data_IF_446579622716
#
_entry.id   IF_446579622716
#
_cell.length_a   1.000
_cell.length_b   1.000
_cell.length_c   1.000
_cell.angle_alpha   90.00
_cell.angle_beta   90.00
_cell.angle_gamma   90.00
#
_symmetry.space_group_name_H-M   'P 1'
#
loop_
_entity.id
_entity.type
_entity.pdbx_description
1 polymer ?
#
# COMPACT_ATOMS: atom_id res chain seq x y z
N UNK A 1 6.65 -25.76 0.18
CA UNK A 1 5.66 -25.02 1.06
C UNK A 1 4.82 -23.71 -0.20
N UNK A 2 4.07 -22.96 0.30
CA UNK A 2 3.66 -22.06 -0.24
C UNK A 2 3.81 -20.30 0.95
N UNK A 3 3.23 -19.32 -0.37
CA UNK A 3 3.65 -18.13 0.58
C UNK A 3 1.89 -18.18 0.47
N UNK A 4 1.48 -16.61 1.26
CA UNK A 4 0.71 -16.23 1.93
C UNK A 4 0.72 -14.49 1.21
N UNK A 5 -0.34 -14.21 0.63
CA UNK A 5 -0.36 -12.61 0.54
C UNK A 5 -1.47 -11.81 1.55
N UNK A 6 -0.57 -10.42 1.62
CA UNK A 6 -1.48 -9.54 2.25
C UNK A 6 -1.70 -8.23 1.33
N UNK A 7 -2.71 -7.97 0.98
CA UNK A 7 -3.06 -6.32 0.28
C UNK A 7 -4.02 -5.59 0.65
N UNK A 8 -4.44 -4.47 0.67
CA UNK A 8 -5.36 -3.49 0.94
C UNK A 8 -6.41 -3.57 -0.48
N UNK A 9 -7.55 -3.55 -0.41
CA UNK A 9 -8.58 -4.09 -0.64
C UNK A 9 -9.60 -3.12 -1.27
N UNK A 10 -9.27 -1.82 -0.78
CA UNK A 10 -9.47 -0.12 -1.07
C UNK A 10 -9.07 0.61 -1.75
N UNK A 11 -8.63 1.92 -1.66
CA UNK A 11 -7.85 3.24 -1.92
C UNK A 11 -6.47 3.13 -1.24
N UNK A 12 -5.59 2.22 -0.50
CA UNK A 12 -4.51 2.27 -0.05
C UNK A 12 -5.39 2.84 1.85
N UNK A 13 -4.23 2.81 2.63
CA UNK A 13 -4.22 3.29 3.92
C UNK A 13 -5.07 2.21 4.87
N UNK A 14 -5.34 0.82 4.72
CA UNK A 14 -6.10 0.45 5.23
C UNK A 14 -5.74 -0.08 6.41
N UNK A 15 -4.31 -0.14 6.84
CA UNK A 15 -3.36 -0.54 8.02
C UNK A 15 -2.50 -1.50 7.91
N UNK A 16 -2.28 -2.25 6.73
CA UNK A 16 -1.19 -3.32 6.05
C UNK A 16 -0.17 -3.00 7.02
N UNK A 17 0.56 -2.39 7.36
CA UNK A 17 1.69 -2.43 8.53
C UNK A 17 1.41 -3.24 9.71
N UNK A 18 -0.05 -2.72 10.24
CA UNK A 18 -0.05 -3.25 11.32
C UNK A 18 -0.29 -5.34 11.48
N UNK A 19 -1.21 -5.31 10.38
CA UNK A 19 -1.57 -6.34 10.05
C UNK A 19 0.04 -7.80 10.00
N UNK A 20 0.91 -6.93 8.98
CA UNK A 20 2.00 -7.73 8.79
C UNK A 20 2.69 -7.48 9.89
N UNK A 21 2.85 -6.69 10.57
CA UNK A 21 3.75 -6.57 12.21
C UNK A 21 3.19 -7.68 12.62
N UNK A 22 2.04 -8.22 13.58
CA UNK A 22 0.69 -9.16 14.29
C UNK A 22 0.91 -10.49 13.73
N UNK A 23 0.65 -10.35 12.22
CA UNK A 23 1.43 -11.98 11.51
C UNK A 23 3.08 -12.46 11.24
N UNK A 24 3.92 -11.39 11.22
CA UNK A 24 5.29 -11.63 11.08
C UNK A 24 5.41 -12.71 11.93
N UNK A 25 5.31 -12.69 13.39
CA UNK A 25 5.80 -14.14 14.16
C UNK A 25 5.30 -15.29 13.74
N UNK A 26 4.61 -15.94 12.67
CA UNK A 26 4.32 -16.88 11.94
C UNK A 26 5.01 -17.09 10.52
N UNK A 27 5.88 -16.40 10.19
CA UNK A 27 6.88 -16.58 9.13
C UNK A 27 8.47 -16.06 9.20
N UNK A 28 8.83 -16.99 8.32
CA UNK A 28 10.16 -16.75 8.02
C UNK A 28 10.98 -15.65 7.14
N UNK A 29 9.95 -15.22 6.34
CA UNK A 29 10.18 -14.41 5.29
C UNK A 29 9.06 -13.44 5.03
N UNK A 30 9.61 -12.06 5.23
CA UNK A 30 8.33 -10.97 4.72
C UNK A 30 8.81 -10.22 3.80
N UNK A 31 7.81 -10.54 2.64
CA UNK A 31 8.97 -10.26 1.18
C UNK A 31 7.97 -8.55 0.69
N UNK A 32 8.06 -7.89 0.01
CA UNK A 32 7.54 -6.57 -0.38
C UNK A 32 7.91 -6.72 -1.75
N UNK A 33 6.53 -6.61 -2.40
CA UNK A 33 6.29 -7.04 -3.75
C UNK A 33 6.01 -5.99 -4.49
N UNK A 34 5.79 -4.71 -4.08
CA UNK A 34 5.74 -3.21 -5.25
C UNK A 34 5.69 -2.54 -4.31
N UNK A 35 5.53 -1.13 -5.41
CA UNK A 35 4.87 0.61 -4.67
C UNK A 35 6.83 0.61 -4.42
N UNK A 36 7.01 1.59 -3.72
CA UNK A 36 8.05 2.78 -3.47
C UNK A 36 7.58 3.81 -2.22
N UNK A 37 8.63 4.43 -2.34
CA UNK A 37 9.26 5.38 -0.75
C UNK A 37 7.48 6.46 -0.60
N UNK A 38 6.52 6.28 -1.81
CA UNK A 38 5.11 6.85 -1.66
C UNK A 38 4.48 5.89 -0.73
N UNK A 39 4.62 4.54 -0.42
CA UNK A 39 3.58 4.21 0.69
C UNK A 39 4.21 4.64 2.35
N UNK A 40 3.47 4.16 3.35
CA UNK A 40 4.03 5.09 4.59
C UNK A 40 3.05 3.74 5.82
N UNK A 41 3.46 2.12 6.13
CA UNK A 41 2.91 1.58 6.86
C UNK A 41 3.52 2.38 8.28
N UNK A 42 2.51 2.25 8.75
CA UNK A 42 2.65 2.84 10.22
C UNK A 42 2.35 1.60 11.16
N UNK A 43 3.64 1.55 12.10
CA UNK A 43 3.46 0.24 13.24
C UNK A 43 3.69 1.22 14.66
N UNK A 44 3.04 0.68 15.38
CA UNK A 44 2.52 1.25 16.73
C UNK A 44 2.40 -0.13 17.48
N UNK A 45 3.41 -0.16 18.44
CA UNK A 45 3.54 -1.35 19.45
C UNK A 45 4.19 -0.75 20.51
N UNK A 46 4.13 -1.32 21.76
CA UNK A 46 4.92 -1.17 22.85
C UNK A 46 5.26 0.42 23.56
N UNK A 47 4.12 1.16 23.24
CA UNK A 47 4.13 2.71 23.35
C UNK A 47 5.31 3.15 21.47
N UNK A 48 6.24 2.74 20.89
CA UNK A 48 6.92 2.84 19.70
C UNK A 48 5.93 2.90 18.34
N UNK A 49 5.74 4.37 18.06
CA UNK A 49 5.01 4.90 16.60
C UNK A 49 6.55 5.02 15.54
N UNK A 50 6.17 4.20 14.35
CA UNK A 50 7.35 4.20 13.72
C UNK A 50 6.89 4.33 12.08
N UNK A 51 7.22 5.01 11.23
CA UNK A 51 6.40 4.94 9.65
C UNK A 51 7.26 4.12 8.87
N UNK A 52 7.44 2.53 8.50
CA UNK A 52 8.07 2.19 7.13
C UNK A 52 7.38 2.80 5.50
N UNK A 53 8.08 2.86 4.88
CA UNK A 53 8.27 3.21 3.44
C UNK A 53 8.41 1.91 2.22
N UNK A 54 9.86 1.91 2.05
CA UNK A 54 10.12 0.78 1.49
C UNK A 54 10.51 -0.38 2.35
N UNK A 55 11.22 -0.60 3.74
CA UNK A 55 11.45 -1.41 4.30
C UNK A 55 9.91 -2.50 4.89
N UNK A 56 10.34 -3.72 4.67
CA UNK A 56 9.38 -4.42 4.56
C UNK A 56 8.69 -4.26 6.32
N UNK A 57 7.47 -4.35 6.75
CA UNK A 57 7.01 -4.17 8.45
C UNK A 57 7.56 -5.32 9.27
N UNK A 58 8.14 -6.22 8.50
CA UNK A 58 8.31 -7.61 9.36
C UNK A 58 10.26 -7.23 10.48
N UNK A 59 10.42 -5.96 10.00
CA UNK A 59 11.89 -5.34 10.24
C UNK A 59 12.23 -5.31 11.67
N UNK A 60 10.87 -5.12 12.54
CA UNK A 60 11.10 -5.13 14.07
C UNK A 60 10.99 -6.66 14.69
N UNK A 61 11.23 -7.21 14.06
CA UNK A 61 11.30 -9.33 14.26
C UNK A 61 12.22 -9.24 14.46
N UNK A 62 12.56 -10.27 15.50
CA UNK A 62 14.09 -10.66 15.26
C UNK A 62 14.41 -12.26 14.36
N UNK A 63 13.19 -12.74 14.19
CA UNK A 63 13.69 -14.13 13.44
C UNK A 63 13.53 -13.76 12.24
N UNK A 64 12.50 -12.56 11.30
CA UNK A 64 12.20 -12.88 10.15
C UNK A 64 13.13 -12.30 9.18
N UNK A 65 13.65 -12.62 7.82
CA UNK A 65 14.03 -11.80 6.75
C UNK A 65 13.22 -11.29 6.34
N UNK A 66 13.87 -9.90 5.95
CA UNK A 66 12.65 -8.70 5.31
C UNK A 66 13.15 -8.79 3.77
N UNK A 67 12.43 -9.05 2.84
CA UNK A 67 13.06 -9.04 1.31
C UNK A 67 12.42 -7.72 0.65
N UNK A 68 12.85 -7.12 -0.13
CA UNK A 68 12.47 -5.94 -0.91
C UNK A 68 12.85 -6.49 -2.29
N UNK A 69 11.42 -7.09 -2.86
CA UNK A 69 11.51 -7.60 -4.27
C UNK A 69 11.83 -6.90 -5.93
N UNK A 70 11.78 -7.41 -6.59
CA UNK A 70 12.10 -7.27 -7.70
C UNK A 70 10.91 -6.03 -8.23
N UNK A 71 9.54 -5.91 -8.24
CA UNK A 71 9.00 -4.67 -7.87
C UNK A 71 8.43 -3.71 -7.68
N UNK A 72 9.85 -3.57 -6.43
CA UNK A 72 9.39 -2.45 -5.49
C UNK A 72 10.37 -1.38 -5.97
N UNK A 73 9.72 -0.14 -6.32
CA UNK A 73 10.98 0.88 -6.72
C UNK A 73 11.55 1.68 -5.63
N UNK A 74 13.37 1.85 -5.61
CA UNK A 74 13.55 2.37 -4.02
C UNK A 74 14.35 3.83 -4.77
N UNK A 75 13.97 4.48 -3.88
CA UNK A 75 14.92 6.04 -3.60
C UNK A 75 16.03 5.83 -2.91
N UNK A 76 17.41 6.02 -3.41
CA UNK A 76 18.28 5.47 -2.37
C UNK A 76 18.32 6.67 -1.33
N UNK A 77 18.15 7.55 -1.58
CA UNK A 77 17.97 9.02 -0.07
C UNK A 77 17.01 8.49 0.87
N UNK A 78 15.51 8.32 0.32
CA UNK A 78 14.55 8.02 1.07
C UNK A 78 14.71 6.69 1.97
N UNK A 79 15.48 5.71 1.15
CA UNK A 79 16.01 4.65 2.10
C UNK A 79 16.92 4.94 2.71
N UNK A 80 18.14 5.39 2.36
CA UNK A 80 18.82 5.66 3.66
C UNK A 80 18.36 6.61 4.95
N UNK A 81 17.69 7.11 4.76
CA UNK A 81 17.00 8.27 6.11
C UNK A 81 15.90 7.27 6.84
N UNK A 82 15.58 6.30 5.85
CA UNK A 82 14.76 5.37 6.73
C UNK A 82 15.47 4.03 7.52
N UNK A 83 16.75 3.88 7.25
CA UNK A 83 17.78 2.79 7.96
C UNK A 83 18.05 4.01 8.76
N UNK A 84 18.26 5.15 8.70
CA UNK A 84 18.62 6.06 10.08
C UNK A 84 17.98 6.05 11.05
N UNK A 85 16.75 6.29 10.73
CA UNK A 85 15.58 6.15 11.57
C UNK A 85 15.47 4.86 12.55
N UNK A 86 15.97 4.05 11.92
CA UNK A 86 15.73 2.51 12.12
C UNK A 86 16.87 2.16 13.25
N UNK A 87 18.40 3.24 13.36
CA UNK A 87 19.44 2.86 14.18
C UNK A 87 19.08 2.66 15.80
N UNK A 88 18.14 3.61 16.14
CA UNK A 88 18.04 3.97 17.57
C UNK A 88 17.17 2.96 17.77
N UNK A 89 16.71 1.63 17.22
CA UNK A 89 16.03 0.46 17.53
C UNK A 89 17.00 -0.79 18.28
N UNK A 90 18.37 -0.28 18.10
CA UNK A 90 19.37 -1.61 17.92
C UNK A 90 18.79 -2.61 17.27
N UNK A 91 18.31 -2.69 15.45
CA UNK A 91 18.06 -3.84 14.94
C UNK A 91 19.46 -4.19 14.31
N UNK A 92 19.12 -5.61 13.89
CA UNK A 92 20.12 -5.90 13.38
C UNK A 92 19.68 -6.42 11.53
N UNK A 93 19.99 -4.79 11.30
CA UNK A 93 19.34 -4.56 9.87
C UNK A 93 20.30 -5.97 8.63
N UNK A 94 21.65 -5.13 8.56
CA UNK A 94 22.24 -5.91 7.57
C UNK A 94 22.14 -7.63 7.83
N UNK A 95 21.90 -8.06 8.91
CA UNK A 95 21.31 -9.47 8.80
C UNK A 95 20.07 -9.99 8.25
N UNK A 96 19.28 -8.95 8.38
CA UNK A 96 17.54 -9.24 8.17
C UNK A 96 16.81 -8.83 7.01
N UNK A 97 17.74 -7.76 6.50
CA UNK A 97 17.48 -6.94 5.53
C UNK A 97 18.16 -7.20 3.72
N UNK A 98 17.30 -7.83 2.75
CA UNK A 98 18.25 -8.21 1.84
C UNK A 98 17.01 -7.25 0.27
N UNK A 99 18.00 -7.15 -0.90
CA UNK A 99 16.84 -6.35 -1.70
C UNK A 99 17.20 -7.06 -2.77
N UNK A 100 16.41 -7.07 -3.54
CA UNK A 100 16.35 -7.73 -5.16
C UNK A 100 17.32 -6.77 -6.07
N UNK A 101 18.21 -8.04 -6.52
CA UNK A 101 19.42 -6.98 -7.73
C UNK A 101 18.13 -6.88 -8.94
N UNK A 102 17.09 -7.31 -9.02
CA UNK A 102 16.45 -6.46 -10.56
C UNK A 102 15.31 -5.57 -9.88
N UNK A 103 15.24 -4.98 -8.60
CA UNK A 103 14.28 -3.51 -7.98
C UNK A 103 15.28 -2.60 -8.78
N UNK A 104 14.34 -1.22 -9.60
CA UNK A 104 14.41 -0.50 -10.05
C UNK A 104 14.70 0.70 -9.05
N UNK A 105 16.16 1.93 -9.16
CA UNK A 105 15.96 2.76 -8.99
C UNK A 105 15.44 4.16 -9.24
N UNK A 106 15.06 5.00 -8.45
CA UNK A 106 14.47 6.17 -8.70
C UNK A 106 15.21 6.91 -8.52
N UNK A 107 15.68 7.57 -9.38
CA UNK A 107 16.66 8.90 -9.95
C UNK A 107 16.14 10.08 -9.25
N UNK A 108 17.17 10.71 -9.08
CA UNK A 108 17.10 12.35 -8.71
C UNK A 108 15.96 12.89 -10.36
N UNK A 109 16.26 12.82 -11.31
CA UNK A 109 15.45 13.27 -12.49
C UNK A 109 13.90 12.66 -13.19
N UNK A 110 13.63 11.26 -12.42
CA UNK A 110 12.65 10.75 -12.08
C UNK A 110 11.47 12.03 -11.17
N UNK A 111 12.04 12.02 -10.17
CA UNK A 111 11.59 13.26 -9.32
C UNK A 111 10.98 14.35 -9.73
N UNK A 112 11.86 14.96 -10.41
CA UNK A 112 12.09 16.15 -11.65
C UNK A 112 10.42 16.10 -12.44
N UNK A 113 11.35 14.68 -13.28
CA UNK A 113 9.78 14.57 -14.51
C UNK A 113 8.37 13.98 -14.23
N UNK A 114 8.10 13.59 -12.49
CA UNK A 114 6.94 13.33 -11.93
C UNK A 114 6.71 14.80 -11.32
N UNK A 115 7.35 15.86 -11.04
CA UNK A 115 7.28 17.19 -11.10
C UNK A 115 6.47 18.17 -12.04
N UNK A 116 7.45 17.96 -13.01
CA UNK A 116 7.00 18.98 -14.31
C UNK A 116 5.76 18.17 -14.85
N UNK A 117 5.61 16.93 -15.15
CA UNK A 117 4.36 16.26 -15.84
C UNK A 117 3.29 16.19 -14.92
N UNK A 118 3.27 16.60 -13.49
CA UNK A 118 1.92 16.84 -12.38
C UNK A 118 1.75 18.12 -13.04
N UNK A 119 2.78 19.22 -13.01
CA UNK A 119 2.62 20.76 -13.14
C UNK A 119 1.93 20.42 -14.45
N UNK A 120 2.47 20.31 -15.56
CA UNK A 120 1.79 20.62 -17.00
C UNK A 120 0.16 20.09 -17.26
N UNK A 121 -0.34 19.28 -15.91
CA UNK A 121 -1.45 18.64 -16.00
C UNK A 121 -2.42 19.68 -15.74
N UNK A 122 -2.33 21.01 -15.27
CA UNK A 122 -3.26 22.44 -13.98
C UNK A 122 -3.98 21.86 -13.85
N UNK A 123 -5.71 21.58 -14.51
CA UNK A 123 -6.72 21.04 -13.25
C UNK A 123 -6.95 19.64 -13.42
N UNK A 124 -6.13 18.96 -14.37
CA UNK A 124 -6.18 17.74 -14.44
C UNK A 124 -5.09 16.94 -13.50
N UNK A 125 -4.29 17.57 -12.80
CA UNK A 125 -3.67 16.44 -11.55
C UNK A 125 -4.47 15.50 -11.24
N UNK A 126 -3.28 14.64 -10.95
CA UNK A 126 -3.45 12.75 -10.54
C UNK A 126 -3.93 13.45 -9.28
N UNK A 127 -2.43 14.06 -8.95
CA UNK A 127 -2.27 14.14 -7.19
C UNK A 127 -1.41 13.37 -6.47
N UNK A 128 -0.32 13.07 -7.39
CA UNK A 128 0.89 12.59 -7.32
C UNK A 128 1.75 12.88 -6.07
N UNK A 129 2.51 12.12 -5.92
CA UNK A 129 3.07 11.79 -4.65
C UNK A 129 4.98 12.56 -4.72
N UNK A 130 4.81 13.44 -5.92
CA UNK A 130 6.36 13.67 -6.50
C UNK A 130 7.12 13.04 -6.53
N UNK A 131 7.15 11.83 -5.94
CA UNK A 131 8.34 10.54 -5.73
C UNK A 131 9.06 9.84 -6.23
N UNK A 132 8.70 10.35 -8.04
CA UNK A 132 9.24 9.68 -9.30
C UNK A 132 8.82 8.53 -9.79
N UNK A 133 7.47 7.53 -8.47
CA UNK A 133 7.24 6.22 -8.98
C UNK A 133 6.73 6.14 -10.26
N UNK A 134 6.14 7.08 -10.54
CA UNK A 134 5.49 6.30 -12.23
C UNK A 134 6.23 6.89 -13.29
N UNK A 135 7.18 8.09 -13.52
CA UNK A 135 8.73 7.73 -14.00
C UNK A 135 9.33 6.81 -13.96
N UNK A 136 9.23 6.22 -13.09
CA UNK A 136 10.08 5.09 -12.75
C UNK A 136 9.66 3.63 -13.49
N UNK A 137 8.46 3.60 -13.08
CA UNK A 137 7.75 2.69 -13.64
C UNK A 137 7.53 2.86 -15.11
N UNK A 138 7.57 3.61 -15.52
CA UNK A 138 7.68 3.72 -16.89
C UNK A 138 9.07 3.50 -17.66
N UNK A 139 10.29 4.17 -17.36
CA UNK A 139 11.08 3.08 -17.57
C UNK A 139 11.54 1.88 -17.61
N UNK A 140 11.13 1.39 -16.29
CA UNK A 140 11.22 -0.05 -16.28
C UNK A 140 10.14 -0.98 -17.02
N UNK A 141 9.28 -0.43 -17.81
CA UNK A 141 7.95 -0.87 -18.45
C UNK A 141 8.96 -0.90 -19.95
N UNK A 142 9.30 0.90 -20.07
CA UNK A 142 10.64 1.60 -21.16
C UNK A 142 11.62 0.38 -21.55
N UNK A 143 12.16 -0.63 -20.71
CA UNK A 143 13.68 -1.06 -20.97
C UNK A 143 14.85 -0.06 -20.60
N UNK A 144 14.59 1.16 -19.94
CA UNK A 144 15.24 2.19 -19.83
C UNK A 144 15.63 2.36 -18.76
N UNK A 145 14.97 1.89 -17.58
CA UNK A 145 15.20 1.95 -16.24
C UNK A 145 16.61 0.85 -15.46
N UNK A 146 17.60 1.34 -14.44
CA UNK A 146 18.33 1.17 -13.73
C UNK A 146 18.07 0.63 -12.33
N UNK A 147 18.42 -0.77 -12.61
CA UNK A 147 18.24 -1.64 -11.15
C UNK A 147 19.49 -1.46 -10.54
N UNK A 148 18.65 -1.82 -9.37
CA UNK A 148 19.80 -2.01 -7.96
C UNK A 148 21.49 -2.74 -8.37
N UNK A 149 21.05 -3.96 -9.10
CA UNK A 149 22.43 -4.70 -9.64
C UNK A 149 23.20 -4.35 -10.12
N UNK A 150 22.76 -3.01 -10.96
CA UNK A 150 23.53 -2.51 -11.89
C UNK A 150 24.74 -1.14 -10.50
N UNK A 151 24.29 -1.22 -9.60
CA UNK A 151 25.40 -0.52 -8.86
C UNK A 151 26.98 -0.53 -8.65
N UNK A 152 26.30 -2.81 -8.70
CA UNK A 152 27.50 -3.88 -8.86
C UNK A 152 28.60 -3.57 -10.52
N UNK A 153 28.10 -3.04 -11.15
CA UNK A 153 28.92 -2.65 -12.40
C UNK A 153 29.72 -1.88 -12.65
N UNK A 154 30.73 -1.73 -13.50
CA UNK A 154 31.61 -0.69 -13.98
C UNK A 154 31.32 0.50 -14.27
N UNK A 155 30.30 0.19 -15.20
CA UNK A 155 29.37 1.42 -16.32
C UNK A 155 28.63 1.83 -15.30
N UNK A 156 27.80 1.70 -14.12
CA UNK A 156 26.84 2.35 -13.56
C UNK A 156 26.91 3.83 -13.63
N UNK A 157 28.03 4.39 -13.68
CA UNK A 157 28.07 5.87 -13.57
C UNK A 157 27.17 6.35 -15.23
N UNK A 158 28.02 5.64 -16.26
CA UNK A 158 27.61 5.92 -17.88
C UNK A 158 26.03 5.82 -17.81
N UNK A 159 25.33 4.57 -17.54
CA UNK A 159 24.46 4.36 -17.70
C UNK A 159 23.55 5.21 -16.78
N UNK A 160 23.64 5.71 -15.86
CA UNK A 160 22.86 6.71 -14.75
C UNK A 160 23.14 8.03 -15.65
N UNK A 161 24.03 9.06 -15.89
CA UNK A 161 24.07 9.62 -17.23
C UNK A 161 23.48 9.69 -18.36
N UNK A 162 23.55 8.59 -19.03
CA UNK A 162 22.74 8.01 -20.10
C UNK A 162 21.46 8.55 -19.83
N UNK A 163 20.75 7.70 -18.71
CA UNK A 163 19.12 8.23 -18.21
C UNK A 163 18.98 9.62 -17.78
N UNK A 164 19.78 9.88 -16.99
CA UNK A 164 19.56 11.43 -16.20
C UNK A 164 19.48 12.37 -17.91
N UNK A 165 20.45 12.23 -18.60
CA UNK A 165 19.82 13.03 -19.88
C UNK A 165 19.06 13.17 -21.14
N UNK A 166 18.61 11.91 -20.70
CA UNK A 166 17.28 11.96 -21.47
C UNK A 166 16.01 12.25 -20.67
N UNK A 167 16.11 12.33 -19.38
CA UNK A 167 14.87 12.73 -18.07
C UNK A 167 14.92 14.39 -18.19
N UNK A 168 16.22 14.85 -18.75
CA UNK A 168 16.32 16.45 -18.38
C UNK A 168 15.96 16.68 -20.54
N UNK A 169 16.17 16.28 -21.61
CA UNK A 169 15.50 16.38 -22.61
C UNK A 169 13.97 16.40 -22.57
N UNK A 170 13.44 14.99 -21.76
CA UNK A 170 12.00 14.98 -21.61
C UNK A 170 11.33 16.14 -20.79
N UNK A 171 12.17 16.70 -19.82
CA UNK A 171 11.03 18.10 -18.56
C UNK A 171 11.66 19.27 -19.46
N UNK A 172 12.30 19.24 -20.63
CA UNK A 172 12.21 21.12 -21.33
C UNK A 172 11.00 20.80 -21.93
N UNK A 173 10.80 19.89 -22.43
CA UNK A 173 9.06 19.33 -23.30
C UNK A 173 7.76 19.81 -22.48
N UNK A 174 7.68 20.19 -21.48
CA UNK A 174 7.02 20.18 -20.34
C UNK A 174 6.43 21.78 -20.42
N UNK A 175 7.55 22.24 -20.61
CA UNK A 175 7.28 24.01 -20.58
C UNK A 175 6.83 24.57 -19.50
N UNK A 176 7.56 23.99 -18.51
CA UNK A 176 7.00 24.66 -16.59
C UNK A 176 8.53 24.73 -16.13
N UNK A 177 8.28 25.72 -15.26
CA UNK A 177 9.45 26.27 -14.08
C UNK A 177 9.17 25.35 -12.97
N UNK A 178 10.17 24.11 -12.63
CA UNK A 178 10.64 23.01 -11.86
C UNK A 178 11.92 23.79 -11.17
N UNK A 179 11.31 24.40 -10.04
CA UNK A 179 12.81 24.68 -8.92
C UNK A 179 13.20 23.54 -8.38
N UNK A 180 14.85 23.43 -8.85
CA UNK A 180 15.36 22.35 -8.23
C UNK A 180 16.80 23.04 -8.27
N UNK A 181 17.64 22.48 -7.25
CA UNK A 181 19.21 21.67 -7.49
C UNK A 181 19.55 20.76 -8.01
N UNK A 182 19.91 20.07 -9.15
CA UNK A 182 19.77 18.68 -9.43
C UNK A 182 21.19 17.90 -9.22
N UNK A 183 22.62 19.22 -9.21
CA UNK A 183 23.92 18.66 -8.48
C UNK A 183 23.66 18.25 -7.28
N UNK A 184 23.01 18.93 -5.90
CA UNK A 184 22.92 18.54 -4.72
C UNK A 184 22.22 17.88 -4.95
N UNK A 185 20.81 17.17 -5.52
CA UNK A 185 20.10 15.77 -5.64
C UNK A 185 20.76 14.75 -5.90
N UNK A 186 21.76 14.81 -6.94
CA UNK A 186 22.94 13.96 -7.14
C UNK A 186 23.59 13.56 -6.45
N UNK A 187 24.36 14.71 -5.89
CA UNK A 187 25.61 14.51 -4.34
C UNK A 187 24.42 13.48 -3.72
N UNK A 188 23.14 13.60 -3.36
CA UNK A 188 22.93 13.00 -2.36
C UNK A 188 22.71 11.61 -2.78
N UNK A 189 22.26 11.32 -3.90
CA UNK A 189 21.84 10.11 -4.16
C UNK A 189 23.07 9.10 -4.52
N UNK A 190 24.13 9.81 -4.57
CA UNK A 190 25.42 8.94 -5.13
C UNK A 190 26.34 8.58 -3.67
N UNK A 191 25.80 9.47 -2.51
CA UNK A 191 26.15 9.18 -0.89
C UNK A 191 25.14 8.06 -0.64
N UNK A 192 24.09 7.95 -1.16
CA UNK A 192 22.91 7.20 -0.73
C UNK A 192 22.95 6.01 -0.89
N UNK A 193 23.70 5.79 -2.33
CA UNK A 193 24.16 4.36 -3.21
C UNK A 193 24.86 4.19 -2.24
N UNK A 194 26.28 4.72 -1.60
CA UNK A 194 27.05 3.97 -1.07
C UNK A 194 26.76 3.25 0.40
N UNK A 195 25.74 3.76 0.71
CA UNK A 195 25.25 2.88 2.17
C UNK A 195 24.33 1.73 1.46
N UNK A 196 23.51 2.33 0.51
CA UNK A 196 22.86 1.51 0.13
C UNK A 196 23.47 0.14 -0.53
N UNK A 197 24.92 0.07 -0.96
CA UNK A 197 25.51 -1.17 -1.03
C UNK A 197 26.35 -2.27 0.12
N UNK A 198 26.12 -1.33 1.56
CA UNK A 198 25.76 -2.18 2.88
C UNK A 198 24.73 -2.96 3.09
N UNK A 199 24.23 -3.35 2.10
CA UNK A 199 22.75 -4.02 2.36
C UNK A 199 23.13 -5.20 1.21
N UNK A 200 22.97 -6.66 1.64
CA UNK A 200 23.26 -7.71 0.24
C UNK A 200 21.51 -7.49 -0.44
N UNK A 201 22.81 -7.24 -1.73
CA UNK A 201 21.79 -7.81 -3.27
C UNK A 201 21.43 -9.01 -3.42
N UNK A 202 20.41 -9.47 -3.64
CA UNK A 202 20.16 -11.28 -4.06
C UNK A 202 19.51 -11.26 -5.25
N UNK A 203 19.49 -12.76 -5.53
CA UNK A 203 18.53 -12.85 -7.16
C UNK A 203 17.20 -13.36 -6.28
N UNK A 204 16.66 -12.21 -6.03
CA UNK A 204 15.09 -12.29 -5.06
C UNK A 204 14.15 -13.82 -5.40
N UNK A 205 14.04 -14.03 -6.76
CA UNK A 205 13.28 -15.32 -7.21
C UNK A 205 14.20 -16.29 -7.13
N UNK A 206 15.09 -16.65 -7.06
CA UNK A 206 15.97 -17.68 -6.37
C UNK A 206 15.72 -18.08 -5.20
N UNK A 207 16.00 -17.05 -4.37
CA UNK A 207 16.04 -17.22 -2.82
C UNK A 207 14.95 -17.40 -2.30
N UNK A 208 13.73 -16.91 -3.29
CA UNK A 208 12.15 -17.03 -2.22
C UNK A 208 11.76 -18.43 -2.83
N UNK A 209 12.44 -18.82 -3.92
CA UNK A 209 12.00 -20.40 -4.75
C UNK A 209 12.78 -21.25 -3.84
N UNK A 210 13.76 -21.31 -3.16
CA UNK A 210 14.98 -21.90 -2.51
C UNK A 210 14.12 -22.36 -1.40
N UNK A 211 14.41 -20.83 -0.57
CA UNK A 211 13.21 -20.80 0.93
C UNK A 211 11.76 -21.34 0.62
N UNK A 212 11.32 -21.29 -0.48
CA UNK A 212 9.89 -22.40 -0.31
C UNK A 212 10.09 -23.84 -0.20
N UNK A 213 11.34 -24.55 -0.86
CA UNK A 213 11.56 -25.65 -1.21
C UNK A 213 11.93 -26.21 -0.26
N UNK A 214 12.57 -25.36 1.09
CA UNK A 214 13.37 -25.69 1.80
C UNK A 214 12.05 -25.53 3.21
N UNK A 215 11.02 -25.22 2.62
CA UNK A 215 9.88 -25.20 3.94
C UNK A 215 9.56 -23.96 4.49
N UNK A 216 9.68 -23.09 4.10
CA UNK A 216 10.42 -21.48 4.94
C UNK A 216 8.79 -20.91 4.67
N UNK A 217 8.04 -20.69 5.33
CA UNK A 217 7.08 -19.80 5.69
C UNK A 217 7.26 -18.16 4.94
N UNK A 218 6.24 -17.67 4.04
CA UNK A 218 6.57 -16.64 3.25
C UNK A 218 5.41 -15.51 3.69
N UNK A 219 5.57 -14.69 4.18
CA UNK A 219 4.04 -13.37 3.62
C UNK A 219 4.50 -12.69 2.81
N UNK A 220 3.85 -12.92 1.70
CA UNK A 220 4.04 -11.32 0.49
C UNK A 220 3.30 -10.14 0.96
N UNK A 221 3.78 -8.65 1.45
CA UNK A 221 3.59 -7.31 2.07
C UNK A 221 3.24 -6.47 0.79
N UNK A 222 2.06 -6.38 0.00
CA UNK A 222 1.64 -5.73 -0.62
C UNK A 222 1.82 -3.70 -0.07
N UNK A 223 1.54 -2.82 -0.70
CA UNK A 223 1.37 -1.37 -0.70
C UNK A 223 0.15 -0.96 -1.51
N UNK A 224 -0.18 0.37 -1.34
CA UNK A 224 -1.30 1.12 -1.75
C UNK A 224 -2.72 0.39 -1.29
N UNK A 225 -3.87 -0.03 -2.02
CA UNK A 225 -4.52 -0.77 -2.54
C UNK A 225 -5.27 -1.32 -3.92
N UNK A 226 -6.16 -2.28 -3.96
CA UNK A 226 -6.74 -2.98 -5.29
C UNK A 226 -7.28 -1.68 -5.96
N UNK A 227 -7.92 -1.36 -5.36
CA UNK A 227 -8.86 0.53 -6.18
C UNK A 227 -7.82 1.08 -6.80
N UNK A 228 -6.39 1.21 -6.35
CA UNK A 228 -5.26 2.00 -6.94
C UNK A 228 -4.39 0.94 -7.92
N UNK A 229 -4.97 -0.18 -8.22
CA UNK A 229 -3.97 -0.89 -9.26
C UNK A 229 -3.91 -0.11 -10.44
N UNK A 230 -2.72 -0.30 -11.59
CA UNK A 230 -2.17 0.42 -12.63
C UNK A 230 -3.55 -0.07 -13.98
N UNK A 231 -3.76 -1.65 -13.68
CA UNK A 231 -4.76 -1.58 -14.85
C UNK A 231 -6.52 -2.15 -14.12
N UNK A 232 -6.59 -2.37 -12.60
CA UNK A 232 -7.98 -2.94 -12.40
C UNK A 232 -8.47 -2.06 -11.35
N UNK A 233 -7.56 -0.65 -10.99
CA UNK A 233 -7.92 0.46 -10.03
C UNK A 233 -9.17 1.27 -11.05
N UNK A 234 -8.83 2.39 -10.14
CA UNK A 234 -10.27 3.62 -10.81
C UNK A 234 -9.12 4.86 -11.92
N UNK A 235 -8.57 3.81 -12.61
CA UNK A 235 -8.23 4.76 -13.68
C UNK A 235 -8.49 6.11 -14.35
N UNK A 236 -7.53 7.39 -14.66
CA UNK A 236 -6.01 7.42 -14.48
C UNK A 236 -5.86 7.75 -13.21
N UNK A 237 -6.48 7.84 -11.65
CA UNK A 237 -6.28 8.15 -10.32
C UNK A 237 -6.12 6.86 -10.04
N UNK A 238 -4.77 6.12 -10.38
CA UNK A 238 -4.06 4.91 -9.85
C UNK A 238 -3.09 5.07 -9.09
N UNK A 239 -2.13 4.52 -9.03
CA UNK A 239 -0.55 4.25 -8.78
C UNK A 239 0.01 3.24 -10.27
N UNK A 240 1.12 3.35 -10.25
CA UNK A 240 1.65 2.87 -11.38
C UNK A 240 2.39 1.55 -11.38
N UNK A 241 1.81 0.82 -10.47
CA UNK A 241 2.08 -0.38 -10.01
C UNK A 241 0.96 -1.62 -9.85
N UNK A 242 1.01 -2.75 -9.83
CA UNK A 242 0.40 -3.84 -10.03
C UNK A 242 0.23 -4.05 -8.22
N UNK A 243 -0.89 -3.46 -7.58
CA UNK A 243 -1.03 -3.49 -6.58
C UNK A 243 -2.15 -4.77 -6.04
N UNK A 244 -2.40 -5.30 -7.15
CA UNK A 244 -3.26 -7.15 -6.69
C UNK A 244 -2.70 -8.26 -6.73
N UNK A 245 -3.10 -9.62 -6.32
CA UNK A 245 -2.47 -10.42 -6.34
C UNK A 245 -1.47 -10.95 -7.21
N UNK A 246 -1.78 -10.48 -8.85
CA UNK A 246 -0.69 -11.09 -9.47
C UNK A 246 0.41 -10.08 -9.70
N UNK A 247 0.54 -8.87 -9.20
CA UNK A 247 1.73 -8.44 -8.50
C UNK A 247 2.77 -8.71 -7.40
N UNK A 248 2.41 -10.01 -7.00
CA UNK A 248 3.13 -10.47 -5.91
C UNK A 248 4.04 -11.60 -6.95
N UNK A 249 3.27 -12.31 -7.73
CA UNK A 249 3.64 -13.03 -8.70
C UNK A 249 5.51 -12.76 -9.44
N UNK A 250 4.75 -11.47 -10.23
CA UNK A 250 6.08 -10.48 -11.09
C UNK A 250 6.41 -9.87 -10.48
N UNK A 251 6.23 -9.55 -8.94
CA UNK A 251 7.37 -8.38 -8.00
C UNK A 251 8.60 -9.35 -7.16
N UNK A 252 7.69 -10.88 -7.29
CA UNK A 252 8.98 -11.74 -5.98
C UNK A 252 9.57 -12.63 -7.28
N UNK A 253 9.03 -13.05 -8.37
CA UNK A 253 8.71 -14.29 -9.10
C UNK A 253 8.65 -15.57 -8.42
N UNK A 254 7.44 -15.60 -7.69
CA UNK A 254 6.75 -16.07 -7.06
C UNK A 254 5.59 -17.23 -8.36
N UNK A 255 5.57 -18.47 -8.26
CA UNK A 255 4.29 -18.96 -9.68
C UNK A 255 2.90 -18.77 -9.02
N UNK A 256 1.94 -18.77 -9.92
CA UNK A 256 0.82 -18.52 -9.05
C UNK A 256 0.64 -19.73 -8.20
N UNK A 257 0.40 -20.84 -8.58
CA UNK A 257 -0.01 -21.87 -7.93
C UNK A 257 0.71 -22.34 -6.78
N UNK A 258 1.58 -21.28 -6.13
CA UNK A 258 2.76 -21.43 -4.91
C UNK A 258 1.75 -19.91 -3.87
N UNK A 259 1.12 -19.61 -4.36
CA UNK A 259 0.29 -18.78 -3.40
C UNK A 259 -0.65 -19.83 -2.69
N UNK A 260 -1.00 -19.20 -1.53
CA UNK A 260 -1.87 -20.39 -1.01
C UNK A 260 -3.31 -19.85 -0.26
N UNK A 261 -3.05 -18.52 0.18
CA UNK A 261 -3.62 -17.73 1.25
C UNK A 261 -3.72 -16.43 0.51
N UNK A 262 -4.70 -15.59 0.45
CA UNK A 262 -4.48 -13.98 0.06
C UNK A 262 -5.78 -13.49 1.16
N UNK A 263 -4.83 -12.95 2.33
CA UNK A 263 -5.40 -11.45 3.77
C UNK A 263 -5.66 -10.42 2.36
N UNK A 264 -7.10 -10.02 3.19
CA UNK A 264 -7.45 -8.96 2.29
C UNK A 264 -7.64 -7.76 3.74
N UNK A 265 -7.29 -6.96 3.27
CA UNK A 265 -7.39 -5.76 4.47
C UNK A 265 -8.69 -4.72 4.08
N UNK A 266 -9.11 -4.24 4.56
CA UNK A 266 -10.32 -3.06 4.49
C UNK A 266 -10.73 -2.41 6.03
N UNK A 267 -10.54 -1.11 5.79
CA UNK A 267 -11.49 -0.51 6.85
C UNK A 267 -12.74 -1.07 6.94
N UNK A 268 -13.17 -0.52 8.49
CA UNK A 268 -14.95 -0.79 8.34
C UNK A 268 -15.48 0.46 7.73
N UNK A 269 -14.76 1.46 7.28
CA UNK A 269 -15.36 2.71 6.67
C UNK A 269 -14.48 2.55 5.18
N UNK A 270 -14.76 3.18 4.17
CA UNK A 270 -13.51 4.05 3.17
C UNK A 270 -13.17 5.54 3.49
N UNK A 271 -12.02 5.71 2.79
CA UNK A 271 -11.02 6.42 2.50
C UNK A 271 -10.12 6.37 1.70
N UNK A 272 -10.32 7.84 0.97
CA UNK A 272 -9.21 8.36 -0.27
C UNK A 272 -8.13 9.17 -0.19
N UNK A 273 -6.58 9.19 -0.31
CA UNK A 273 -6.18 10.36 -0.78
C UNK A 273 -6.31 10.87 -2.24
N UNK A 274 -6.39 12.14 -2.64
CA UNK A 274 -6.04 12.92 -3.70
C UNK A 274 -7.71 12.96 -4.78
N UNK A 275 -7.25 12.82 -5.50
CA UNK A 275 -8.03 12.69 -6.85
C UNK A 275 -9.00 11.80 -7.06
N UNK A 276 -10.19 11.56 -8.07
CA UNK A 276 -10.78 10.67 -8.87
C UNK A 276 -12.09 10.15 -7.78
N UNK A 277 -12.82 9.39 -8.65
CA UNK A 277 -14.26 8.85 -7.94
C UNK A 277 -14.06 7.90 -6.76
N UNK A 278 -14.77 8.42 -6.13
CA UNK A 278 -15.53 7.84 -4.62
C UNK A 278 -16.91 8.11 -4.13
N UNK A 279 -17.53 7.06 -4.75
CA UNK A 279 -19.14 6.87 -5.10
C UNK A 279 -19.92 7.06 -3.70
N UNK A 280 -19.04 6.47 -2.65
CA UNK A 280 -19.70 6.60 -1.22
C UNK A 280 -18.90 8.33 -0.31
N UNK A 281 -18.55 9.06 -0.52
CA UNK A 281 -17.75 10.24 0.01
C UNK A 281 -19.09 10.82 0.74
N UNK A 282 -18.65 11.06 1.82
CA UNK A 282 -19.24 11.87 2.95
C UNK A 282 -18.79 13.62 2.64
N UNK A 283 -19.63 14.45 2.47
CA UNK A 283 -19.31 15.98 3.19
C UNK A 283 -20.09 16.70 3.96
N UNK A 284 -20.70 15.51 4.85
CA UNK A 284 -20.83 16.23 6.45
C UNK A 284 -20.50 15.92 7.16
N UNK A 285 -21.24 16.18 8.43
CA UNK A 285 -20.61 15.70 10.14
C UNK A 285 -20.01 14.57 9.93
N UNK A 286 -20.66 13.06 9.36
CA UNK A 286 -20.44 12.00 9.69
C UNK A 286 -18.83 11.56 9.11
N UNK A 287 -18.77 12.15 7.44
CA UNK A 287 -17.30 12.54 7.14
C UNK A 287 -16.17 13.20 7.71
N UNK A 288 -16.72 14.60 8.18
CA UNK A 288 -15.61 15.30 9.40
C UNK A 288 -15.24 14.64 10.59
N UNK A 289 -16.00 14.01 11.51
CA UNK A 289 -16.16 13.02 12.21
C UNK A 289 -15.38 11.33 12.25
N UNK A 290 -15.26 11.17 10.89
CA UNK A 290 -14.57 10.21 10.89
C UNK A 290 -13.27 10.72 10.49
N UNK A 291 -13.28 11.46 9.78
CA UNK A 291 -11.40 11.64 9.62
C UNK A 291 -11.37 11.99 11.03
N UNK A 292 -11.87 13.18 11.91
CA UNK A 292 -11.09 13.67 12.82
C UNK A 292 -10.96 12.36 14.07
N UNK A 293 -11.49 11.81 14.12
CA UNK A 293 -11.62 10.50 15.00
C UNK A 293 -10.32 9.19 14.58
N UNK A 294 -10.55 8.88 13.13
CA UNK A 294 -9.96 8.04 12.68
C UNK A 294 -8.10 8.63 11.96
N UNK A 295 -8.30 10.03 12.41
CA UNK A 295 -6.78 10.79 12.26
C UNK A 295 -6.59 10.56 10.99
N UNK A 296 -7.58 10.46 10.20
CA UNK A 296 -7.17 10.42 8.40
C UNK A 296 -6.52 11.52 7.60
N UNK A 297 -5.24 11.39 7.70
CA UNK A 297 -4.21 12.03 7.50
C UNK A 297 -3.09 11.31 7.11
N UNK A 298 -2.63 11.55 5.65
CA UNK A 298 -1.61 10.58 4.94
C UNK A 298 -0.49 10.65 5.32
N UNK A 299 0.04 9.76 6.05
CA UNK A 299 1.41 9.26 7.06
C UNK A 299 2.63 9.72 6.20
N UNK A 300 3.05 9.73 4.69
CA UNK A 300 3.79 10.45 3.98
C UNK A 300 3.80 11.88 3.92
N UNK A 301 2.61 12.15 3.56
CA UNK A 301 2.49 13.63 2.77
C UNK A 301 1.47 14.54 3.69
N UNK A 302 0.77 13.91 4.91
CA UNK A 302 -0.10 14.87 5.88
C UNK A 302 -1.24 15.23 4.87
N UNK A 303 -1.70 15.11 3.87
CA UNK A 303 -2.90 15.59 3.21
C UNK A 303 -4.37 14.49 3.93
N UNK A 304 -5.33 15.35 4.48
CA UNK A 304 -6.29 15.18 4.36
C UNK A 304 -7.11 14.23 3.82
N UNK A 305 -7.21 12.88 4.63
CA UNK A 305 -7.99 11.90 3.46
C UNK A 305 -9.50 12.13 3.10
N UNK A 306 -10.21 11.69 2.49
CA UNK A 306 -11.51 11.93 2.01
C UNK A 306 -12.19 10.33 2.86
N UNK A 307 -13.25 10.71 3.51
CA UNK A 307 -13.80 9.41 4.09
C UNK A 307 -15.25 9.28 3.75
N UNK A 308 -15.92 8.08 3.71
CA UNK A 308 -17.12 7.35 3.09
C UNK A 308 -17.29 6.01 3.95
N UNK A 309 -19.05 6.11 3.51
CA UNK A 309 -19.16 4.91 3.98
C UNK A 309 -18.44 3.54 3.62
N UNK A 310 -19.04 2.52 3.99
CA UNK A 310 -18.14 1.04 3.64
C UNK A 310 -18.88 0.94 2.08
N UNK A 311 -18.07 0.29 1.10
CA UNK A 311 -18.70 0.18 0.06
C UNK A 311 -18.51 -1.37 -0.17
N UNK A 312 -19.60 -2.09 -0.30
CA UNK A 312 -19.46 -3.76 -0.80
C UNK A 312 -19.36 -4.00 -2.11
N UNK A 313 -19.52 -2.68 -3.15
CA UNK A 313 -19.87 -2.96 -4.34
C UNK A 313 -18.01 -3.26 -4.89
N UNK A 314 -17.48 -2.11 -4.39
CA UNK A 314 -16.03 -1.89 -4.47
C UNK A 314 -15.35 -3.27 -3.54
N UNK A 315 -15.83 -3.22 -2.24
CA UNK A 315 -14.65 -4.18 -1.93
C UNK A 315 -15.55 -6.16 -2.72
N UNK A 316 -16.67 -6.13 -3.19
CA UNK A 316 -16.39 -7.45 -3.90
C UNK A 316 -16.10 -7.51 -5.11
N UNK A 317 -15.33 -6.62 -5.79
CA UNK A 317 -14.99 -6.26 -7.01
C UNK A 317 -13.55 -7.03 -6.55
N UNK A 318 -12.86 -6.11 -5.57
CA UNK A 318 -11.72 -6.51 -5.13
C UNK A 318 -11.29 -7.53 -4.87
N UNK A 319 -12.24 -8.37 -3.82
CA UNK A 319 -11.96 -9.58 -3.51
C UNK A 319 -12.10 -10.36 -4.81
N UNK A 320 -13.25 -10.41 -5.73
CA UNK A 320 -12.73 -11.00 -6.86
C UNK A 320 -11.33 -10.69 -7.62
N UNK A 321 -10.96 -10.07 -8.17
CA UNK A 321 -9.65 -9.85 -9.09
C UNK A 321 -8.77 -10.12 -7.87
N UNK A 322 -8.46 -10.90 -7.04
CA UNK A 322 -7.78 -11.04 -6.06
C UNK A 322 -7.69 -12.62 -5.67
N UNK A 323 -9.02 -12.94 -5.61
CA UNK A 323 -9.69 -14.33 -4.59
C UNK A 323 -8.91 -14.41 -3.61
N UNK A 324 -9.37 -12.96 -2.95
CA UNK A 324 -9.27 -12.95 -1.66
C UNK A 324 -10.08 -14.27 -0.78
N UNK A 325 -9.22 -14.83 0.18
CA UNK A 325 -9.63 -16.55 1.13
C UNK A 325 -9.75 -15.88 2.76
N UNK A 326 -9.11 -14.70 3.20
CA UNK A 326 -9.85 -14.29 4.27
C UNK A 326 -9.75 -12.92 4.19
N UNK A 327 -10.64 -12.15 5.14
CA UNK A 327 -10.50 -10.72 5.69
C UNK A 327 -10.01 -10.56 6.74
N UNK A 328 -9.23 -8.67 7.18
CA UNK A 328 -9.46 -8.17 8.29
C UNK A 328 -9.47 -6.83 8.15
N UNK A 329 -10.81 -7.12 9.01
CA UNK A 329 -11.92 -5.45 9.45
C UNK A 329 -10.51 -4.79 10.19
N UNK A 330 -10.54 -3.29 9.79
CA UNK A 330 -9.61 -2.32 10.34
C UNK A 330 -10.41 -1.26 10.72
N UNK A 331 -9.66 -0.88 12.20
CA UNK A 331 -10.68 0.66 12.26
C UNK A 331 -11.99 0.62 12.80
N UNK A 332 -12.46 -0.94 13.64
CA UNK A 332 -13.96 -0.95 13.83
C UNK A 332 -14.26 0.59 14.42
N UNK A 333 -13.24 0.71 16.15
CA UNK A 333 -13.26 1.43 16.73
C UNK A 333 -13.87 2.90 16.11
N UNK A 334 -13.57 3.51 15.38
CA UNK A 334 -13.48 4.64 14.74
C UNK A 334 -15.27 4.79 14.45
N UNK A 335 -16.00 3.72 14.15
CA UNK A 335 -17.03 3.42 14.01
C UNK A 335 -17.86 3.92 15.60
N UNK A 336 -17.47 3.67 16.09
CA UNK A 336 -17.99 4.08 17.84
C UNK A 336 -18.07 4.91 17.95
N UNK A 337 -19.73 5.24 18.73
CA UNK A 337 -20.62 6.35 18.97
C UNK A 337 -21.18 6.55 17.53
N UNK A 338 -20.90 6.65 16.48
CA UNK A 338 -22.10 6.54 15.60
C UNK A 338 -23.78 6.20 15.98
N UNK A 339 -24.35 6.97 15.74
CA UNK A 339 -25.89 6.33 16.00
C UNK A 339 -26.37 5.35 14.85
N UNK A 340 -25.97 5.63 13.49
CA UNK A 340 -26.51 5.30 12.48
C UNK A 340 -25.50 5.00 11.21
N UNK A 341 -25.42 3.46 11.02
CA UNK A 341 -24.21 3.35 9.70
C UNK A 341 -24.79 2.88 8.70
N UNK A 342 -23.86 3.60 7.79
CA UNK A 342 -24.15 3.07 6.32
C UNK A 342 -23.36 1.92 5.62
N UNK A 343 -24.05 1.16 4.98
CA UNK A 343 -23.05 0.15 3.76
C UNK A 343 -23.95 0.41 2.73
N UNK A 344 -22.71 1.00 1.53
CA UNK A 344 -23.11 0.79 0.32
C UNK A 344 -23.39 -1.03 -0.41
N UNK A 345 -24.87 -1.21 -0.75
CA UNK A 345 -24.46 -2.44 -1.08
C UNK A 345 -24.96 -2.66 -2.43
N UNK A 346 -24.97 -1.49 -2.90
CA UNK A 346 -25.42 -1.79 -4.82
C UNK A 346 -25.24 -0.18 -5.25
N UNK A 347 -25.00 0.34 -6.63
CA UNK A 347 -25.05 1.30 -7.09
C UNK A 347 -26.44 1.69 -7.90
N UNK A 348 -27.03 3.16 -7.55
CA UNK A 348 -27.70 3.31 -8.85
C UNK A 348 -26.83 3.90 -9.73
N UNK A 349 -26.86 2.95 -11.07
CA UNK A 349 -25.72 3.49 -12.66
C UNK A 349 -27.25 3.94 -13.53
N UNK A 350 -26.91 5.24 -13.92
CA UNK A 350 -28.15 5.66 -14.75
C UNK A 350 -29.36 5.43 -15.11
N UNK A 351 -29.60 5.10 -13.94
CA UNK A 351 -30.87 5.16 -13.37
C UNK A 351 -31.54 3.60 -13.52
N UNK A 352 -30.56 2.33 -13.04
CA UNK A 352 -30.39 1.10 -13.03
C UNK A 352 -29.70 0.66 -11.52
N UNK A 353 -30.50 -0.22 -10.81
CA UNK A 353 -29.72 -0.38 -9.97
C UNK A 353 -28.53 -1.79 -10.46
N UNK A 354 -27.40 -1.65 -9.64
CA UNK A 354 -26.16 -2.51 -10.39
C UNK A 354 -25.56 -3.12 -8.91
N UNK A 355 -24.90 -4.26 -9.20
CA UNK A 355 -24.04 -4.46 -7.48
C UNK A 355 -22.96 -5.26 -8.28
N UNK A 356 -22.07 -4.88 -9.21
CA UNK A 356 -20.85 -4.75 -9.65
C UNK A 356 -20.37 -3.71 -10.26
N UNK A 357 -18.96 -3.57 -10.10
CA UNK A 357 -18.12 -2.36 -9.99
C UNK A 357 -18.15 -1.97 -11.93
N UNK A 358 -18.61 -0.94 -11.84
CA UNK A 358 -18.95 -0.42 -13.29
C UNK A 358 -17.32 -0.11 -13.80
N UNK A 359 -17.22 0.81 -15.40
CA UNK A 359 -16.22 0.80 -15.92
C UNK A 359 -15.87 2.73 -15.30
N UNK A 360 -17.09 2.68 -15.95
CA UNK A 360 -17.34 4.76 -15.65
C UNK A 360 -17.52 4.75 -14.89
N UNK A 361 -17.20 4.79 -13.24
CA UNK A 361 -17.31 5.05 -11.64
C UNK A 361 -17.73 6.53 -11.34
N UNK A 362 -17.67 7.15 -12.06
CA UNK A 362 -17.39 8.69 -11.90
C UNK A 362 -18.79 9.19 -11.37
N UNK A 363 -18.27 9.89 -10.51
CA UNK A 363 -19.63 10.69 -9.58
C UNK A 363 -21.38 10.99 -10.23
N UNK A 364 -21.02 11.47 -11.13
CA UNK A 364 -22.24 11.69 -12.43
C UNK A 364 -23.06 10.66 -12.72
N UNK A 365 -22.43 9.56 -12.63
CA UNK A 365 -23.01 8.25 -13.26
C UNK A 365 -23.31 7.30 -12.29
N UNK A 366 -22.87 7.95 -10.80
CA UNK A 366 -23.02 6.23 -9.47
C UNK A 366 -23.25 7.23 -8.39
N UNK A 367 -24.34 6.50 -7.97
CA UNK A 367 -24.99 6.94 -6.61
C UNK A 367 -25.50 5.74 -5.80
N UNK A 368 -24.53 5.67 -4.65
CA UNK A 368 -24.28 4.63 -3.52
C UNK A 368 -25.73 4.44 -3.38
N UNK A 369 -26.15 3.33 -3.45
CA UNK A 369 -27.87 2.42 -2.56
C UNK A 369 -27.71 1.79 -1.06
N UNK A 370 -27.76 2.43 -0.25
CA UNK A 370 -27.33 1.91 1.24
C UNK A 370 -28.30 0.83 1.85
N UNK A 371 -27.37 -0.06 2.82
CA UNK A 371 -28.54 -0.45 3.83
C UNK A 371 -28.50 -0.18 5.28
N UNK A 372 -28.82 0.56 6.12
CA UNK A 372 -28.65 1.11 6.96
C UNK A 372 -28.32 -0.45 8.81
N UNK A 373 -27.63 0.51 9.08
CA UNK A 373 -27.58 -0.27 10.79
C UNK A 373 -27.44 0.50 12.02
N UNK A 374 -27.63 -0.26 12.59
CA UNK A 374 -27.48 0.55 14.50
C UNK A 374 -26.30 0.47 14.56
N UNK A 375 -25.61 1.77 15.08
CA UNK A 375 -24.35 1.90 15.50
C UNK A 375 -23.59 1.26 17.08
N UNK A 376 -22.40 0.90 17.53
CA UNK A 376 -22.45 0.62 18.56
C UNK A 376 -21.77 1.93 19.41
N UNK A 377 -21.73 1.73 20.48
CA UNK A 377 -21.50 2.95 21.92
C UNK A 377 -20.83 3.15 22.35
N UNK A 378 -19.85 1.49 22.53
CA UNK A 378 -19.12 0.80 23.08
C UNK A 378 -17.31 1.43 22.84
N UNK A 379 -16.70 1.71 23.81
CA UNK A 379 -15.22 1.95 23.39
C UNK A 379 -14.84 0.39 23.09
N UNK A 380 -14.27 -0.32 21.99
CA UNK A 380 -13.97 -0.82 21.58
C UNK A 380 -12.20 -1.68 21.91
N UNK A 381 -11.48 -0.30 22.10
CA UNK A 381 -10.29 -0.48 22.58
C UNK A 381 -9.06 -1.33 23.57
N UNK A 382 -10.24 -1.65 24.75
CA UNK A 382 -9.86 -2.71 25.75
C UNK A 382 -10.01 -3.78 25.13
N UNK A 383 -11.29 -3.97 24.38
CA UNK A 383 -11.49 -5.73 24.15
C UNK A 383 -10.76 -6.44 23.13
N UNK A 384 -10.18 -7.50 23.73
CA UNK A 384 -9.51 -8.85 23.40
C UNK A 384 -10.43 -10.15 22.77
N UNK A 385 -11.01 -9.93 23.05
CA UNK A 385 -11.98 -11.11 22.30
C UNK A 385 -13.16 -10.75 21.75
N UNK A 386 -13.45 -11.98 20.56
CA UNK A 386 -14.79 -11.61 19.29
C UNK A 386 -16.14 -11.51 20.44
N UNK A 387 -16.04 -12.26 21.53
CA UNK A 387 -17.61 -12.06 22.14
C UNK A 387 -17.37 -11.10 22.92
N UNK A 388 -16.48 -10.32 23.11
CA UNK A 388 -16.56 -9.26 24.03
C UNK A 388 -17.01 -7.77 22.91
N UNK A 389 -17.24 -8.19 22.00
CA UNK A 389 -17.57 -7.19 20.66
C UNK A 389 -19.28 -7.22 21.03
N UNK A 390 -19.68 -5.56 20.64
CA UNK A 390 -20.81 -5.20 20.49
C UNK A 390 -21.44 -6.09 19.74
N UNK A 391 -23.14 -6.33 19.96
CA UNK A 391 -24.01 -7.37 19.46
C UNK A 391 -23.96 -6.72 17.78
N UNK A 392 -24.42 -5.08 17.88
CA UNK A 392 -24.40 -4.48 16.56
C UNK A 392 -23.28 -4.55 15.93
N UNK A 393 -22.16 -4.54 16.53
CA UNK A 393 -20.91 -5.12 15.49
C UNK A 393 -20.85 -6.04 15.13
N UNK A 394 -21.13 -7.42 15.58
CA UNK A 394 -21.12 -8.54 15.05
C UNK A 394 -22.26 -8.74 14.44
N UNK A 395 -23.63 -7.76 14.51
CA UNK A 395 -23.80 -8.30 12.92
C UNK A 395 -24.04 -7.21 11.55
N UNK A 396 -22.81 -6.46 12.13
CA UNK A 396 -22.21 -5.34 10.94
C UNK A 396 -21.61 -6.98 10.19
N UNK A 397 -20.12 -7.13 10.99
CA UNK A 397 -19.46 -8.54 10.61
C UNK A 397 -20.30 -9.61 9.46
N UNK A 398 -21.08 -9.77 10.30
CA UNK A 398 -22.07 -10.74 9.86
C UNK A 398 -22.46 -10.48 8.93
N UNK A 399 -23.31 -9.58 8.51
CA UNK A 399 -24.02 -9.37 7.04
C UNK A 399 -23.26 -8.96 6.54
N UNK A 400 -21.73 -8.06 6.31
CA UNK A 400 -20.47 -8.32 5.57
C UNK A 400 -20.05 -9.70 4.92
N UNK A 401 -19.80 -10.76 5.89
CA UNK A 401 -19.43 -11.89 5.51
C UNK A 401 -20.44 -12.66 4.38
N UNK A 402 -21.41 -12.40 4.78
CA UNK A 402 -22.61 -13.11 3.86
C UNK A 402 -22.91 -12.65 2.85
N UNK A 403 -22.51 -11.07 2.83
CA UNK A 403 -22.78 -10.14 1.17
C UNK A 403 -21.04 -10.61 0.40
N UNK A 404 -20.23 -10.64 1.11
CA UNK A 404 -19.22 -10.99 0.06
C UNK A 404 -18.67 -12.49 0.09
N UNK A 405 -19.17 -13.17 0.91
CA UNK A 405 -19.00 -14.76 0.92
C UNK A 405 -17.55 -14.96 1.13
N UNK A 406 -16.63 -14.35 2.13
CA UNK A 406 -15.29 -14.41 2.16
C UNK A 406 -15.46 -14.06 3.96
N UNK A 407 -14.69 -15.01 5.10
CA UNK A 407 -15.20 -14.73 6.60
C UNK A 407 -13.73 -13.81 6.88
N UNK A 408 -14.19 -12.68 7.63
CA UNK A 408 -13.40 -11.78 8.29
C UNK A 408 -12.61 -12.75 9.63
N UNK A 409 -11.30 -12.53 9.80
CA UNK A 409 -10.41 -13.41 10.56
C UNK A 409 -10.18 -12.51 11.85
N UNK A 410 -9.98 -11.26 11.24
CA UNK A 410 -9.65 -10.49 12.07
C UNK A 410 -10.26 -8.94 12.00
N UNK A 411 -10.49 -8.70 13.68
CA UNK A 411 -11.05 -7.29 13.59
C UNK A 411 -9.95 -6.59 14.62
N UNK A 412 -9.63 -5.35 13.90
CA UNK A 412 -8.51 -4.27 14.65
C UNK A 412 -9.79 -3.33 15.22
N UNK A 413 -9.31 -3.22 16.66
CA UNK A 413 -9.98 -2.35 17.67
C UNK A 413 -9.31 -1.36 17.99
N UNK A 414 -8.48 -0.96 17.11
CA UNK A 414 -7.39 0.23 17.52
C UNK A 414 -6.07 0.42 17.04
N UNK A 415 -5.53 1.58 17.13
CA UNK A 415 -3.83 1.48 16.26
C UNK A 415 -2.74 0.77 16.82
N UNK A 416 -2.49 -0.11 18.10
CA UNK A 416 -1.82 -0.60 18.19
C UNK A 416 -1.72 -2.48 18.16
N UNK A 417 -0.60 -2.87 18.13
CA UNK A 417 -0.56 -4.56 17.73
C UNK A 417 -1.61 -5.33 18.36
N UNK A 418 -1.10 -4.87 20.02
CA UNK A 418 -1.75 -5.68 21.01
C UNK A 418 -3.99 -5.49 20.91
N UNK A 419 -4.20 -4.54 20.32
CA UNK A 419 -5.64 -4.34 19.82
C UNK A 419 -5.97 -4.80 18.39
N UNK A 420 -5.94 -6.41 18.43
CA UNK A 420 -6.08 -7.05 17.20
C UNK A 420 -6.63 -8.42 17.84
N UNK A 421 -8.20 -8.21 17.72
CA UNK A 421 -9.12 -9.58 17.33
C UNK A 421 -8.74 -10.50 17.10
N UNK A 422 -8.46 -11.71 17.20
CA UNK A 422 -8.75 -13.06 16.32
C UNK A 422 -10.29 -13.93 16.19
N UNK A 423 -11.24 -13.89 15.28
CA UNK A 423 -12.24 -14.42 15.16
C UNK A 423 -12.21 -15.89 14.36
#
# INVERSE_FOLDING_TARGET
>A
MTADLLLGLQWGDEGKGKIVDVLTSKYDIIARFQGGPNAGHTLEFDGIKHVLRTIPSGIFHKTAINIIGNGVVIDPVVFQKEIEGLKKFNLDIKNKLIISRKAHLILPTHRLLDAASEASKGKAKIGSTLKGIGPTYMDKTGRNGIRVGDIELEDFNERYRALANKHEEIIKFYDVDVQYNLEEMEKEFFEAIEELKQIEFIDSEEYINQAQKAGKSILCEGAQGSLLDVDFGTYPYVTSSNTTAAGACTGLGIAPNKIKEVYGIFKAYVTRVGSGPFPTELFDEDGETMARVGNEYGSVTGRKRRCGWLDLVALKYAIQINGVTQLMMMKGDILSGFPTLKVCTQYNYKGKAISHFPYNIESENVTPIYKEFKGWQADLTEMTSYDQLPTELKEYIKFIEATVEVPIKIVSVGPDRKQTILK
#
